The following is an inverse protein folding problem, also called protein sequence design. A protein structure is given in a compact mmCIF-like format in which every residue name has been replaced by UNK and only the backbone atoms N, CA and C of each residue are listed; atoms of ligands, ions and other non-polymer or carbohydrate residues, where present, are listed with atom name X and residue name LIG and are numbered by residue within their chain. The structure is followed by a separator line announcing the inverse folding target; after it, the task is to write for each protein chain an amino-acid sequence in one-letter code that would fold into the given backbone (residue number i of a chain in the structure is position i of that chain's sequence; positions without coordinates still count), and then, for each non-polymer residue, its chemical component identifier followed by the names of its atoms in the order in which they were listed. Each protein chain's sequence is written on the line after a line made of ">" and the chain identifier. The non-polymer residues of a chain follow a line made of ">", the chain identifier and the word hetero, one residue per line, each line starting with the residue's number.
data_IF_530006118989
#
_entry.id   IF_530006118989
#
_cell.length_a   1.000
_cell.length_b   1.000
_cell.length_c   1.000
_cell.angle_alpha   90.00
_cell.angle_beta   90.00
_cell.angle_gamma   90.00
#
_symmetry.space_group_name_H-M   'P 1'
#
loop_
_entity.id
_entity.type
_entity.pdbx_description
1 polymer ?
#
# COMPACT_ATOMS: atom_id res chain seq x y z
N UNK A 1 3.85 8.98 12.00
CA UNK A 1 3.64 7.65 12.14
C UNK A 1 3.39 7.53 10.31
N UNK A 2 4.52 6.44 10.29
CA UNK A 2 4.41 6.09 8.82
C UNK A 2 3.68 4.26 8.65
N UNK A 3 2.63 4.82 7.80
CA UNK A 3 1.76 3.77 8.20
C UNK A 3 2.00 2.80 6.66
N UNK A 4 3.08 2.75 6.18
CA UNK A 4 3.62 2.17 4.59
C UNK A 4 4.23 1.04 4.75
N UNK A 5 4.41 0.34 5.97
CA UNK A 5 5.30 -0.63 6.00
C UNK A 5 5.02 -1.88 5.27
N UNK A 6 4.05 -2.03 4.89
CA UNK A 6 3.58 -3.07 4.16
C UNK A 6 3.41 -3.35 2.37
N UNK A 7 3.57 -2.10 1.80
CA UNK A 7 3.44 -1.49 0.70
C UNK A 7 4.92 -1.30 0.00
N UNK A 8 5.75 -1.21 0.75
CA UNK A 8 7.05 -0.64 0.21
C UNK A 8 7.74 -1.49 -0.65
N UNK A 9 8.54 -0.47 -2.21
CA UNK A 9 9.36 -1.55 -2.76
C UNK A 9 10.70 -2.00 -1.88
N UNK A 10 10.86 -1.43 -0.72
CA UNK A 10 11.97 -2.01 -0.03
C UNK A 10 11.46 -3.53 0.45
N UNK A 11 10.74 -3.67 0.69
CA UNK A 11 9.92 -5.52 1.19
C UNK A 11 11.05 -6.08 -0.16
N UNK A 12 12.34 -6.45 -0.57
CA UNK A 12 12.90 -6.90 -1.65
C UNK A 12 13.82 -7.97 -0.85
N UNK A 13 14.24 -9.16 -1.70
CA UNK A 13 15.11 -10.08 -1.10
C UNK A 13 16.49 -9.30 -1.33
N UNK A 14 16.73 -7.98 -1.62
CA UNK A 14 18.00 -7.22 -1.25
C UNK A 14 18.20 -7.14 0.23
N UNK A 15 17.26 -6.71 0.90
CA UNK A 15 16.56 -6.54 2.38
C UNK A 15 16.63 -7.50 3.36
N UNK A 16 17.94 -7.82 3.94
CA UNK A 16 17.94 -9.02 4.81
C UNK A 16 16.84 -9.59 5.84
N UNK A 17 15.81 -8.24 6.57
CA UNK A 17 14.47 -8.66 7.17
C UNK A 17 13.53 -9.00 6.36
N UNK A 18 13.88 -9.56 5.06
CA UNK A 18 12.35 -9.67 4.26
C UNK A 18 12.97 -11.38 3.45
N UNK A 19 12.28 -12.05 3.17
CA UNK A 19 12.16 -13.35 2.16
C UNK A 19 11.11 -12.87 1.79
N UNK A 20 10.81 -13.04 -0.27
CA UNK A 20 9.95 -12.68 -0.95
C UNK A 20 9.79 -13.58 -1.99
N UNK A 21 8.49 -13.58 -2.23
CA UNK A 21 7.81 -14.73 -3.89
C UNK A 21 6.93 -13.47 -4.17
N UNK A 22 7.61 -12.71 -5.90
CA UNK A 22 6.62 -12.37 -6.62
C UNK A 22 6.24 -13.26 -7.23
N UNK A 23 4.45 -12.86 -6.71
CA UNK A 23 3.44 -14.10 -7.69
C UNK A 23 3.30 -13.78 -8.87
N UNK A 24 3.00 -12.21 -8.91
CA UNK A 24 3.15 -11.11 -10.53
C UNK A 24 3.47 -9.64 -10.44
N UNK A 25 4.30 -9.37 -11.55
CA UNK A 25 4.58 -7.96 -11.57
C UNK A 25 3.00 -7.32 -12.80
N UNK A 26 2.22 -6.24 -12.32
CA UNK A 26 1.25 -5.30 -12.77
C UNK A 26 2.07 -4.74 -14.19
N UNK A 27 0.92 -4.19 -14.52
CA UNK A 27 1.57 -3.62 -15.91
C UNK A 27 1.75 -2.06 -15.44
N UNK A 28 1.15 -1.60 -14.28
CA UNK A 28 1.54 -0.13 -13.93
C UNK A 28 3.02 -0.35 -13.08
N UNK A 29 3.73 -1.51 -13.14
CA UNK A 29 5.09 -1.85 -12.19
C UNK A 29 4.68 -2.34 -10.78
N UNK A 30 3.73 -2.04 -10.33
CA UNK A 30 3.01 -2.74 -8.80
C UNK A 30 3.83 -4.13 -9.13
N UNK A 31 4.01 -4.70 -7.65
CA UNK A 31 4.11 -6.22 -7.59
C UNK A 31 3.26 -6.65 -6.49
N UNK A 32 2.48 -7.61 -7.14
CA UNK A 32 1.93 -9.12 -6.14
C UNK A 32 2.60 -9.60 -5.10
N UNK A 33 3.04 -9.69 -4.22
CA UNK A 33 4.21 -10.72 -3.76
C UNK A 33 3.29 -11.77 -2.10
N UNK A 34 4.11 -12.60 -1.83
CA UNK A 34 4.01 -13.13 -0.69
C UNK A 34 5.54 -12.91 0.19
N UNK A 35 5.43 -12.55 1.27
CA UNK A 35 6.66 -12.46 2.30
C UNK A 35 6.63 -13.63 3.16
N UNK A 36 7.41 -12.93 4.06
CA UNK A 36 7.67 -12.92 5.51
C UNK A 36 8.91 -11.96 6.02
N UNK A 37 8.41 -11.66 7.21
CA UNK A 37 9.87 -11.03 7.98
C UNK A 37 10.44 -11.53 9.12
N UNK A 38 11.54 -11.21 9.03
CA UNK A 38 12.34 -11.99 10.50
C UNK A 38 12.42 -10.31 11.33
N UNK A 39 11.70 -10.92 12.46
CA UNK A 39 11.37 -10.38 13.90
C UNK A 39 12.31 -9.99 14.98
N UNK A 40 12.90 -8.72 15.63
CA UNK A 40 13.30 -8.48 15.96
C UNK A 40 13.82 -9.50 17.35
N UNK A 41 13.01 -10.63 17.64
CA UNK A 41 13.19 -11.19 18.65
C UNK A 41 13.99 -13.00 18.12
N UNK A 42 14.22 -13.06 16.50
CA UNK A 42 14.26 -13.74 15.70
C UNK A 42 13.77 -14.78 14.85
N UNK A 43 12.21 -14.13 15.30
CA UNK A 43 11.14 -15.10 14.79
C UNK A 43 10.94 -15.08 13.28
N UNK A 44 10.24 -15.61 12.58
CA UNK A 44 9.42 -15.41 11.38
C UNK A 44 8.20 -14.48 11.34
N UNK A 45 7.82 -14.14 10.69
CA UNK A 45 6.32 -13.85 10.55
C UNK A 45 5.66 -14.95 9.65
N UNK A 46 4.53 -15.10 10.05
CA UNK A 46 2.98 -15.54 8.89
C UNK A 46 3.16 -15.06 7.60
N UNK A 47 3.35 -15.94 6.43
CA UNK A 47 3.13 -15.33 5.09
C UNK A 47 2.21 -13.88 5.10
N UNK A 48 2.35 -12.94 4.46
CA UNK A 48 1.68 -12.19 4.17
C UNK A 48 1.81 -11.87 2.54
N UNK A 49 0.73 -11.52 1.94
CA UNK A 49 0.42 -11.01 0.68
C UNK A 49 -0.06 -9.80 0.48
N UNK A 50 0.61 -9.06 -0.69
CA UNK A 50 0.42 -7.39 -0.92
C UNK A 50 1.20 -7.45 -2.15
N UNK A 51 0.17 -5.88 -2.48
CA UNK A 51 0.88 -5.31 -3.73
C UNK A 51 1.69 -4.37 -3.06
N UNK A 52 2.77 -4.17 -3.62
CA UNK A 52 3.98 -3.23 -3.40
C UNK A 52 4.15 -2.05 -4.81
N UNK A 53 4.35 -0.80 -3.98
CA UNK A 53 4.94 0.12 -5.22
C UNK A 53 5.94 -0.21 -5.95
N UNK A 54 6.26 0.32 -7.51
CA UNK A 54 6.98 0.31 -8.11
C UNK A 54 8.29 0.56 -7.46
N UNK A 55 9.46 -0.44 -8.35
CA UNK A 55 10.69 -0.51 -7.45
C UNK A 55 11.39 0.72 -8.26
N UNK A 56 10.85 1.54 -8.83
CA UNK A 56 11.59 2.57 -9.05
C UNK A 56 10.78 4.16 -8.34
N UNK A 57 9.79 3.67 -7.71
CA UNK A 57 9.72 4.98 -6.47
C UNK A 57 10.22 4.61 -5.11
N UNK A 58 10.47 6.39 -4.81
CA UNK A 58 11.40 6.46 -3.57
C UNK A 58 10.27 6.85 -2.55
N UNK A 59 10.69 6.12 -1.36
CA UNK A 59 9.39 6.88 -0.03
C UNK A 59 9.23 8.46 -0.49
N UNK A 60 9.39 9.00 -1.08
CA UNK A 60 9.26 10.54 -1.33
C UNK A 60 7.99 10.58 -2.53
N UNK A 61 8.12 9.76 -3.10
CA UNK A 61 7.09 9.56 -3.90
C UNK A 61 5.50 8.99 -4.02
N UNK A 62 5.81 7.47 -2.96
CA UNK A 62 4.92 7.02 -2.16
C UNK A 62 4.20 8.28 -1.20
N UNK A 63 5.18 8.87 0.03
CA UNK A 63 4.31 10.10 0.76
C UNK A 63 3.42 10.91 0.27
N UNK A 64 3.91 11.45 -0.81
CA UNK A 64 3.95 12.90 -1.83
C UNK A 64 2.47 12.33 -2.50
N UNK A 65 2.10 10.79 -3.24
CA UNK A 65 1.32 10.72 -3.72
C UNK A 65 0.19 10.52 -2.60
N UNK A 66 0.09 9.25 -1.65
CA UNK A 66 -0.51 9.14 -0.77
C UNK A 66 -1.46 10.50 -0.33
N UNK A 67 -0.85 11.64 -0.36
CA UNK A 67 -1.05 13.13 0.52
C UNK A 67 -2.21 13.67 -0.76
N UNK A 68 -1.47 13.63 -2.25
CA UNK A 68 -2.40 13.90 -3.39
C UNK A 68 -3.75 13.18 -3.12
N UNK A 69 -3.72 11.86 -3.08
CA UNK A 69 -5.22 11.39 -3.42
C UNK A 69 -5.48 11.33 -2.28
N UNK A 70 -5.38 11.42 -1.08
CA UNK A 70 -6.17 11.43 0.26
C UNK A 70 -6.59 12.99 0.27
N UNK A 71 -5.84 14.20 -0.38
CA UNK A 71 -6.42 15.28 -0.17
C UNK A 71 -7.58 15.60 -1.54
N UNK A 72 -8.13 14.30 -2.39
CA UNK A 72 -9.17 14.26 -3.35
C UNK A 72 -10.45 14.41 -2.49
N UNK A 73 -11.27 14.52 -3.67
CA UNK A 73 -12.70 14.42 -3.28
C UNK A 73 -13.06 12.47 -3.30
N UNK A 74 -13.58 12.35 -1.81
CA UNK A 74 -13.29 11.33 -1.44
C UNK A 74 -14.99 10.25 -2.05
N UNK A 75 -14.97 9.07 -2.70
CA UNK A 75 -15.56 8.09 -3.28
C UNK A 75 -16.24 7.72 -2.20
N UNK A 76 -16.20 7.27 -1.06
CA UNK A 76 -17.00 7.25 0.14
C UNK A 76 -16.68 7.17 1.11
N UNK A 77 -17.95 7.29 2.03
CA UNK A 77 -17.80 7.25 3.15
C UNK A 77 -18.24 6.30 4.06
N UNK A 78 -17.57 5.54 4.88
CA UNK A 78 -18.24 4.68 5.74
C UNK A 78 -18.96 4.99 6.90
N UNK A 79 -19.86 4.65 7.06
CA UNK A 79 -20.97 5.23 8.07
C UNK A 79 -20.57 4.77 9.48
N UNK A 80 -19.65 3.71 9.71
CA UNK A 80 -19.34 3.26 10.98
C UNK A 80 -18.49 4.14 11.97
N UNK A 81 -17.76 5.03 11.23
CA UNK A 81 -16.58 5.85 11.69
C UNK A 81 -16.45 6.94 10.89
N UNK A 82 -17.24 7.38 10.16
CA UNK A 82 -17.04 8.51 9.08
C UNK A 82 -15.50 8.66 8.34
N UNK A 83 -14.72 7.45 8.36
CA UNK A 83 -13.76 7.23 7.31
C UNK A 83 -14.39 7.31 6.14
N UNK A 84 -12.77 8.17 5.06
CA UNK A 84 -13.49 8.43 4.20
C UNK A 84 -12.42 7.75 3.02
N UNK A 85 -12.75 7.12 1.45
CA UNK A 85 -12.24 6.33 1.11
C UNK A 85 -11.88 7.16 -0.33
N UNK A 86 -10.46 6.81 -0.58
CA UNK A 86 -10.13 8.08 -1.87
C UNK A 86 -9.47 7.33 -2.79
N UNK A 87 -9.62 7.32 -4.11
CA UNK A 87 -8.86 6.38 -5.11
C UNK A 87 -8.25 7.26 -5.98
N UNK A 88 -7.05 7.79 -6.54
CA UNK A 88 -6.27 8.17 -8.23
C UNK A 88 -5.06 7.63 -8.26
N UNK A 89 -5.21 7.88 -9.34
CA UNK A 89 -4.14 7.51 -10.34
C UNK A 89 -2.41 8.52 -10.64
N UNK A 90 -1.50 7.79 -10.16
CA UNK A 90 -0.24 8.89 -10.01
C UNK A 90 0.43 8.18 -10.65
N UNK A 91 1.27 8.72 -12.05
CA UNK A 91 2.05 8.28 -12.65
C UNK A 91 2.14 6.64 -13.27
N UNK A 92 1.00 6.97 -13.48
CA UNK A 92 0.30 5.17 -13.99
C UNK A 92 0.01 4.37 -12.79
N UNK A 93 0.00 4.65 -11.48
CA UNK A 93 -0.06 3.64 -10.39
C UNK A 93 -1.50 3.78 -9.18
N UNK A 94 -2.62 3.28 -9.52
CA UNK A 94 -3.85 3.27 -8.80
C UNK A 94 -3.35 2.88 -7.48
N UNK A 95 -4.25 4.23 -6.30
CA UNK A 95 -3.55 4.40 -5.27
C UNK A 95 -4.72 4.18 -4.63
N UNK A 96 -4.78 3.37 -3.61
CA UNK A 96 -5.92 3.89 -2.32
C UNK A 96 -5.75 4.56 -0.84
N UNK A 97 -6.92 5.30 -0.40
CA UNK A 97 -6.46 6.21 0.67
C UNK A 97 -7.66 5.98 1.48
N UNK A 98 -7.21 5.76 2.64
CA UNK A 98 -7.95 5.81 3.56
C UNK A 98 -8.13 6.81 4.49
N UNK A 99 -9.06 7.82 4.95
CA UNK A 99 -8.90 8.77 6.00
C UNK A 99 -9.95 8.55 7.15
N UNK A 100 -9.37 9.30 8.27
CA UNK A 100 -10.32 9.69 8.99
C UNK A 100 -10.05 11.29 9.67
N UNK A 101 -10.94 11.90 9.60
CA UNK A 101 -11.07 13.44 9.40
C UNK A 101 -9.36 13.96 8.40
N UNK A 102 -8.43 14.10 8.87
CA UNK A 102 -6.86 14.41 8.19
C UNK A 102 -5.91 13.62 8.70
N UNK A 103 -6.02 12.30 9.24
CA UNK A 103 -5.18 11.50 9.97
C UNK A 103 -5.54 9.86 8.57
N UNK A 104 -4.40 9.80 7.76
CA UNK A 104 -4.23 8.36 6.66
C UNK A 104 -4.38 7.42 7.74
N UNK A 105 -5.45 6.78 7.55
CA UNK A 105 -5.67 5.36 8.46
C UNK A 105 -4.85 4.22 7.55
N UNK A 106 -4.98 4.01 6.24
CA UNK A 106 -4.74 3.26 5.45
C UNK A 106 -4.11 3.94 4.18
N UNK A 107 -2.86 3.78 3.41
CA UNK A 107 -2.60 3.68 1.74
C UNK A 107 -2.35 2.77 1.27
N UNK A 108 -2.66 2.07 0.33
CA UNK A 108 -1.76 1.08 -0.53
C UNK A 108 -2.06 1.18 -2.22
N UNK A 109 -1.48 0.69 -2.56
CA UNK A 109 -1.29 0.37 -4.29
C UNK A 109 -2.06 -0.95 -4.66
N UNK A 110 -3.17 -0.46 -5.47
CA UNK A 110 -4.07 -1.07 -5.90
C UNK A 110 -3.61 -2.28 -6.80
N UNK A 111 -2.56 -2.17 -7.63
CA UNK A 111 -2.09 -3.23 -8.51
C UNK A 111 -3.33 -3.32 -9.67
N UNK A 112 -4.05 -4.18 -10.27
CA UNK A 112 -5.16 -4.71 -10.64
C UNK A 112 -6.47 -4.94 -10.04
N UNK A 113 -6.46 -4.72 -8.72
CA UNK A 113 -7.66 -4.82 -8.14
C UNK A 113 -8.46 -3.47 -7.56
N UNK A 114 -9.53 -3.17 -8.44
CA UNK A 114 -10.55 -1.86 -8.75
C UNK A 114 -11.15 -2.53 -7.56
N UNK A 115 -11.70 -2.76 -6.54
CA UNK A 115 -12.35 -3.34 -5.40
C UNK A 115 -12.79 -2.16 -4.88
N UNK A 116 -13.42 -1.99 -3.95
CA UNK A 116 -13.91 -1.05 -3.03
C UNK A 116 -13.05 -1.78 -1.83
N UNK A 117 -12.28 -1.53 -0.92
CA UNK A 117 -11.93 -1.74 0.53
C UNK A 117 -13.26 -2.45 1.21
N UNK A 118 -12.89 -3.33 2.13
CA UNK A 118 -14.37 -3.67 3.09
C UNK A 118 -14.63 -2.88 3.98
N UNK A 119 -16.33 -2.66 3.93
CA UNK A 119 -16.77 -1.89 4.73
C UNK A 119 -17.15 -0.38 4.28
N UNK A 120 -16.66 -0.26 2.58
CA UNK A 120 -16.56 1.05 1.80
C UNK A 120 -17.54 0.34 1.09
#
# INVERSE_FOLDING_TARGET
>A
MSHHHGHSPKINNSNLNYAIQTVRTNNDGTASVDFVKQLDNGEVSNIKNSTLFPQTWSDKDMIDSIKTVGEGVPLAIRDSDGATFHRNKINGVSIDVIKRETDVISAYPTGNNLSYPGGF
#
